data_IF_286656408292
#
_entry.id   IF_286656408292
#
_cell.length_a   1.000
_cell.length_b   1.000
_cell.length_c   1.000
_cell.angle_alpha   90.00
_cell.angle_beta   90.00
_cell.angle_gamma   90.00
#
_symmetry.space_group_name_H-M   'P 1'
#
loop_
_entity.id
_entity.type
_entity.pdbx_description
1 polymer ?
#
# COMPACT_ATOMS: atom_id res chain seq x y z
N UNK A 1 -29.32 25.81 -9.44
CA UNK A 1 -28.15 25.24 -7.91
C UNK A 1 -28.20 23.59 -8.46
N UNK A 2 -28.80 22.48 -8.89
CA UNK A 2 -28.27 21.41 -9.02
C UNK A 2 -27.16 21.40 -10.31
N UNK A 3 -27.80 21.67 -11.09
CA UNK A 3 -26.93 21.77 -12.78
C UNK A 3 -25.58 22.54 -12.93
N UNK A 4 -26.02 23.66 -12.04
CA UNK A 4 -24.38 24.16 -11.88
C UNK A 4 -23.82 23.86 -11.18
N UNK A 5 -23.58 22.49 -9.86
CA UNK A 5 -22.93 21.74 -9.46
C UNK A 5 -22.54 20.72 -10.18
N UNK A 6 -23.04 20.09 -11.24
CA UNK A 6 -23.16 19.22 -11.89
C UNK A 6 -22.22 19.87 -12.70
N UNK A 7 -22.29 21.20 -12.95
CA UNK A 7 -20.89 21.52 -14.27
C UNK A 7 -19.81 21.33 -13.42
N UNK A 8 -19.47 21.84 -12.53
CA UNK A 8 -18.74 21.96 -11.63
C UNK A 8 -17.89 20.73 -11.17
N UNK A 9 -18.61 19.60 -10.88
CA UNK A 9 -18.15 18.34 -10.69
C UNK A 9 -17.67 17.88 -12.03
N UNK A 10 -18.64 17.68 -12.96
CA UNK A 10 -18.43 17.68 -14.54
C UNK A 10 -16.28 17.98 -14.70
N UNK A 11 -16.67 19.76 -14.60
CA UNK A 11 -15.59 20.26 -14.60
C UNK A 11 -14.27 19.41 -14.36
N UNK A 12 -14.28 19.18 -12.38
CA UNK A 12 -12.97 18.72 -11.88
C UNK A 12 -12.78 17.70 -12.44
N UNK A 13 -13.54 16.51 -12.68
CA UNK A 13 -13.77 15.01 -13.33
C UNK A 13 -12.52 14.93 -14.79
N UNK A 14 -13.11 16.16 -15.50
CA UNK A 14 -11.98 16.70 -16.33
C UNK A 14 -10.76 17.15 -16.37
N UNK A 15 -10.84 18.18 -15.64
CA UNK A 15 -9.39 18.25 -15.22
C UNK A 15 -8.61 17.56 -14.59
N UNK A 16 -9.29 16.29 -13.93
CA UNK A 16 -7.80 15.44 -13.38
C UNK A 16 -7.85 14.62 -13.73
N UNK A 17 -9.24 14.00 -14.51
CA UNK A 17 -8.74 12.60 -15.11
C UNK A 17 -8.39 13.27 -16.65
N UNK A 18 -8.20 14.31 -17.61
CA UNK A 18 -7.85 14.45 -18.43
C UNK A 18 -6.81 15.12 -18.53
N UNK A 19 -6.52 16.26 -17.04
CA UNK A 19 -5.50 16.85 -17.36
C UNK A 19 -5.55 18.34 -17.46
N UNK A 20 -4.71 19.28 -16.98
CA UNK A 20 -4.54 20.60 -17.26
C UNK A 20 -5.21 20.61 -19.01
N UNK A 21 -4.01 20.39 -19.79
CA UNK A 21 -4.25 20.77 -21.12
C UNK A 21 -5.21 20.16 -21.66
N UNK A 22 -5.61 19.32 -21.68
CA UNK A 22 -7.17 18.70 -21.94
C UNK A 22 -8.11 19.99 -21.65
N UNK A 23 -8.44 19.60 -20.31
CA UNK A 23 -9.37 21.09 -19.97
C UNK A 23 -9.31 22.19 -20.61
N UNK A 24 -7.92 22.44 -20.62
CA UNK A 24 -7.73 23.97 -21.35
C UNK A 24 -8.35 23.94 -22.76
N UNK A 25 -7.87 22.86 -23.52
CA UNK A 25 -8.11 22.88 -24.66
C UNK A 25 -9.69 23.15 -24.65
N UNK A 26 -10.92 22.23 -24.30
CA UNK A 26 -11.78 22.03 -24.05
C UNK A 26 -12.50 23.12 -23.57
N UNK A 27 -12.25 24.28 -22.52
CA UNK A 27 -12.37 25.64 -21.97
C UNK A 27 -12.55 26.32 -23.18
N UNK A 28 -11.42 26.20 -24.12
CA UNK A 28 -11.11 27.62 -25.20
C UNK A 28 -12.39 27.33 -26.24
N UNK A 29 -12.39 25.91 -26.63
CA UNK A 29 -13.31 25.26 -27.70
C UNK A 29 -14.33 25.44 -27.37
N UNK A 30 -14.33 25.46 -26.37
CA UNK A 30 -16.27 25.58 -25.69
C UNK A 30 -16.79 26.94 -24.92
N UNK A 31 -16.77 28.25 -25.21
CA UNK A 31 -16.57 29.42 -24.37
C UNK A 31 -17.82 29.35 -23.69
N UNK A 32 -17.78 29.94 -22.30
CA UNK A 32 -18.80 29.77 -21.44
C UNK A 32 -19.58 28.63 -20.81
N UNK A 33 -18.86 27.47 -21.73
CA UNK A 33 -19.72 26.22 -21.02
C UNK A 33 -18.56 25.12 -19.74
N UNK A 34 -17.63 25.70 -19.65
CA UNK A 34 -16.73 25.33 -18.43
C UNK A 34 -15.84 26.70 -17.51
N UNK A 35 -15.35 26.00 -16.57
CA UNK A 35 -15.54 26.97 -15.33
C UNK A 35 -13.92 27.84 -16.07
N UNK A 36 -13.47 28.49 -15.42
CA UNK A 36 -11.94 28.90 -14.96
C UNK A 36 -11.30 28.07 -14.35
N UNK A 37 -9.58 28.23 -14.73
CA UNK A 37 -9.37 27.27 -13.66
C UNK A 37 -8.84 27.70 -11.97
N UNK A 38 -9.04 28.57 -12.12
CA UNK A 38 -9.05 29.77 -10.67
C UNK A 38 -10.26 29.35 -9.95
N UNK A 39 -11.30 29.22 -10.40
CA UNK A 39 -12.50 28.74 -9.55
C UNK A 39 -12.07 27.03 -9.44
N UNK A 40 -11.52 26.64 -10.53
CA UNK A 40 -11.52 24.62 -9.59
C UNK A 40 -10.03 24.88 -8.72
N UNK A 41 -8.91 25.55 -8.98
CA UNK A 41 -8.46 25.59 -7.77
C UNK A 41 -8.52 25.73 -6.64
N UNK A 42 -9.78 26.74 -6.68
CA UNK A 42 -10.46 27.23 -5.28
C UNK A 42 -11.30 26.18 -4.79
N UNK A 43 -12.28 25.04 -5.70
CA UNK A 43 -13.08 24.42 -5.48
C UNK A 43 -12.00 22.84 -4.80
N UNK A 44 -11.20 22.55 -5.59
CA UNK A 44 -9.82 21.79 -4.51
C UNK A 44 -9.29 22.60 -3.85
N UNK A 45 -8.73 23.37 -3.29
CA UNK A 45 -8.69 24.25 -2.14
C UNK A 45 -9.33 24.13 -1.03
N UNK A 46 -10.62 24.22 -1.37
CA UNK A 46 -11.78 24.12 -0.44
C UNK A 46 -12.42 22.68 -0.14
N UNK A 47 -11.87 21.59 -1.04
CA UNK A 47 -11.99 20.26 -1.04
C UNK A 47 -11.83 19.78 0.33
N UNK A 48 -12.42 18.70 1.18
CA UNK A 48 -12.11 18.50 2.34
C UNK A 48 -11.16 17.11 2.30
N UNK A 49 -10.83 16.67 1.09
CA UNK A 49 -9.62 16.15 0.38
C UNK A 49 -8.40 16.46 0.34
N UNK A 50 -7.76 17.68 0.81
CA UNK A 50 -6.27 18.37 0.57
C UNK A 50 -5.96 17.37 1.66
N UNK A 51 -4.85 16.66 1.43
CA UNK A 51 -3.87 15.86 2.21
C UNK A 51 -2.89 16.54 2.90
N UNK A 52 -2.75 16.59 4.30
CA UNK A 52 -1.79 17.19 5.02
C UNK A 52 -0.53 16.24 5.62
N UNK A 53 0.41 16.36 5.58
CA UNK A 53 1.80 15.68 5.83
C UNK A 53 1.75 15.13 7.16
N UNK A 54 1.30 13.32 7.19
CA UNK A 54 1.44 12.87 8.43
C UNK A 54 0.42 13.18 9.65
N UNK A 55 -1.03 13.41 8.77
CA UNK A 55 -2.59 13.42 9.25
C UNK A 55 -2.56 12.53 8.80
N UNK A 56 -3.57 11.93 10.11
CA UNK A 56 -4.62 10.55 10.22
C UNK A 56 -6.14 11.28 9.79
N UNK A 57 -6.77 11.00 8.71
CA UNK A 57 -7.93 11.43 8.26
C UNK A 57 -9.13 10.51 8.76
N UNK A 58 -9.45 9.93 9.88
CA UNK A 58 -10.23 9.25 10.59
C UNK A 58 -11.16 9.96 10.32
N UNK A 59 -11.84 11.21 10.50
CA UNK A 59 -13.22 11.86 10.42
C UNK A 59 -13.45 11.52 9.44
N UNK A 60 -12.84 12.16 8.04
CA UNK A 60 -13.36 11.61 7.04
C UNK A 60 -13.30 10.00 6.44
N UNK A 61 -12.59 9.19 6.90
CA UNK A 61 -12.49 7.75 6.72
C UNK A 61 -14.27 7.41 7.35
N UNK A 62 -14.90 7.70 8.48
CA UNK A 62 -15.50 7.78 9.21
C UNK A 62 -17.07 7.64 7.72
N UNK A 63 -16.66 9.11 7.22
CA UNK A 63 -17.78 9.60 6.42
C UNK A 63 -17.69 8.55 5.09
N UNK A 64 -16.67 8.34 4.80
CA UNK A 64 -16.40 6.83 3.62
C UNK A 64 -17.10 6.16 3.99
N UNK A 65 -16.85 5.49 5.07
CA UNK A 65 -17.39 4.07 5.49
C UNK A 65 -18.84 3.98 5.41
N UNK A 66 -19.66 5.57 6.25
CA UNK A 66 -20.76 5.37 6.48
C UNK A 66 -21.46 5.89 5.19
N UNK A 67 -21.01 6.25 4.11
CA UNK A 67 -21.59 6.37 2.34
C UNK A 67 -21.54 5.33 1.96
N UNK A 68 -20.71 4.80 2.23
CA UNK A 68 -20.48 3.03 2.02
C UNK A 68 -21.69 1.82 2.49
N UNK A 69 -22.01 2.33 3.38
CA UNK A 69 -22.38 1.23 4.20
C UNK A 69 -21.92 0.07 4.78
N UNK A 70 -20.59 0.23 5.09
CA UNK A 70 -19.61 -1.06 5.21
C UNK A 70 -19.13 -0.37 6.95
N UNK A 71 -18.67 -1.73 7.28
CA UNK A 71 -17.80 -1.37 8.55
C UNK A 71 -16.76 -2.06 9.00
N UNK A 72 -16.04 -3.34 7.77
CA UNK A 72 -15.00 -3.91 7.70
C UNK A 72 -14.24 -3.32 7.06
N UNK A 73 -12.62 -3.09 7.47
CA UNK A 73 -11.78 -2.51 6.60
C UNK A 73 -9.92 -3.88 6.52
N UNK A 74 -9.66 -3.91 5.32
CA UNK A 74 -7.74 -3.95 5.84
C UNK A 74 -7.24 -2.64 5.73
N UNK A 75 -6.33 -2.79 6.64
CA UNK A 75 -5.12 -2.00 6.40
C UNK A 75 -4.01 -1.85 5.63
N UNK A 76 -3.81 -1.28 4.47
CA UNK A 76 -2.31 -1.16 3.95
C UNK A 76 -1.25 -0.47 4.04
N UNK A 77 0.24 -0.42 4.80
CA UNK A 77 0.95 0.32 4.42
C UNK A 77 2.14 -0.39 3.38
N UNK A 78 2.66 1.15 2.65
CA UNK A 78 3.56 0.54 1.76
C UNK A 78 4.37 1.87 1.60
N UNK A 79 5.46 2.22 1.46
CA UNK A 79 6.36 2.83 0.86
C UNK A 79 6.86 3.16 -0.38
N UNK A 80 6.34 4.27 -1.05
CA UNK A 80 6.89 5.04 -2.50
C UNK A 80 8.03 5.58 -2.47
N UNK A 81 9.21 5.72 -3.85
CA UNK A 81 10.26 6.70 -4.03
C UNK A 81 9.40 7.92 -4.52
N UNK A 82 10.33 8.82 -3.89
CA UNK A 82 9.71 10.48 -4.41
C UNK A 82 10.44 11.26 -4.60
N UNK A 83 10.17 12.45 -5.47
CA UNK A 83 11.41 13.45 -5.70
C UNK A 83 11.87 14.22 -4.50
N UNK A 84 13.21 14.21 -3.98
CA UNK A 84 13.39 14.98 -3.03
C UNK A 84 13.69 16.90 -3.00
N UNK A 85 12.40 16.96 -2.37
CA UNK A 85 11.97 18.67 -2.51
C UNK A 85 11.63 18.96 -1.10
N UNK A 86 12.07 19.97 -0.82
CA UNK A 86 11.16 20.63 0.38
C UNK A 86 10.46 21.79 0.10
N UNK A 87 9.18 22.16 0.36
CA UNK A 87 8.03 22.99 0.08
C UNK A 87 7.79 23.66 1.99
N UNK A 88 7.69 24.95 1.42
CA UNK A 88 6.82 25.57 2.86
C UNK A 88 5.19 25.68 1.99
N UNK A 89 4.41 25.66 3.81
CA UNK A 89 3.33 26.01 3.16
C UNK A 89 3.20 27.10 3.77
N UNK A 90 2.23 28.41 3.25
CA UNK A 90 2.20 29.57 3.65
C UNK A 90 0.84 29.60 4.72
N UNK A 91 0.32 28.54 4.57
CA UNK A 91 -0.98 28.51 5.03
C UNK A 91 -0.52 28.06 6.77
N UNK A 92 -0.05 27.05 6.71
CA UNK A 92 0.05 26.37 8.34
C UNK A 92 1.38 26.74 8.87
N UNK A 93 2.46 27.70 8.16
CA UNK A 93 3.75 28.26 8.29
C UNK A 93 4.72 26.87 8.32
N UNK A 94 4.50 25.62 7.73
CA UNK A 94 5.58 24.57 8.08
C UNK A 94 5.88 24.03 6.64
N UNK A 95 6.75 23.76 6.86
CA UNK A 95 7.70 23.01 6.03
C UNK A 95 7.58 21.40 5.67
N UNK A 96 7.23 21.02 4.26
CA UNK A 96 7.29 19.83 4.09
C UNK A 96 8.24 18.92 3.60
N UNK A 97 8.53 17.54 3.26
CA UNK A 97 9.46 16.74 2.78
C UNK A 97 10.97 16.71 3.78
N UNK A 98 10.68 17.04 4.49
CA UNK A 98 11.85 16.32 5.54
C UNK A 98 11.42 14.73 6.23
N UNK A 99 11.68 13.83 6.85
CA UNK A 99 11.28 12.72 7.37
C UNK A 99 10.42 13.16 8.35
N UNK A 100 9.28 12.42 8.49
CA UNK A 100 8.60 13.40 9.74
C UNK A 100 9.14 12.53 11.12
N UNK A 101 8.96 13.20 12.06
CA UNK A 101 9.84 13.02 13.59
C UNK A 101 8.30 11.61 13.74
N UNK A 102 8.73 10.24 14.43
CA UNK A 102 7.57 9.30 14.92
C UNK A 102 7.80 10.18 16.75
N UNK A 103 6.15 9.96 17.22
CA UNK A 103 5.54 9.77 18.23
C UNK A 103 4.80 8.46 18.43
N UNK A 104 5.50 7.53 19.18
CA UNK A 104 4.90 6.25 19.32
C UNK A 104 4.44 5.65 17.63
N UNK A 105 5.47 5.49 16.52
CA UNK A 105 5.21 5.06 15.55
C UNK A 105 4.09 6.06 14.11
N UNK A 106 3.52 7.15 15.07
CA UNK A 106 2.83 8.29 14.69
C UNK A 106 3.46 9.12 14.18
N UNK A 107 3.09 9.74 12.73
CA UNK A 107 4.10 11.05 12.63
C UNK A 107 3.46 12.09 13.69
N UNK A 108 4.43 12.99 13.93
CA UNK A 108 4.06 14.43 14.42
C UNK A 108 3.61 15.50 13.33
N UNK A 109 2.16 15.71 13.59
CA UNK A 109 1.45 16.80 12.40
C UNK A 109 2.68 17.85 13.01
N UNK A 110 2.90 18.88 11.91
CA UNK A 110 3.67 19.98 11.83
C UNK A 110 5.06 19.98 12.43
N UNK A 111 5.26 19.00 12.75
CA UNK A 111 6.66 19.18 13.48
C UNK A 111 7.93 20.33 12.63
N UNK A 112 7.71 20.49 11.85
CA UNK A 112 8.59 21.34 10.93
C UNK A 112 7.84 22.98 10.57
N UNK A 113 7.26 23.66 12.26
CA UNK A 113 6.86 24.49 12.02
C UNK A 113 7.47 25.57 12.94
N UNK A 114 8.09 26.71 12.38
CA UNK A 114 8.36 27.58 13.37
C UNK A 114 8.62 28.88 12.23
N UNK A 115 8.97 30.00 13.24
CA UNK A 115 9.36 31.64 13.38
C UNK A 115 10.61 31.88 13.17
N UNK A 116 10.98 30.73 13.48
CA UNK A 116 13.04 30.77 13.56
C UNK A 116 13.33 30.35 12.64
N UNK A 117 14.25 31.28 12.15
CA UNK A 117 15.47 31.39 10.74
C UNK A 117 16.69 30.37 11.43
N UNK A 118 16.75 30.74 12.37
CA UNK A 118 18.17 29.40 12.97
C UNK A 118 17.63 27.90 13.18
N UNK A 119 16.52 27.76 13.62
CA UNK A 119 15.84 26.33 13.55
C UNK A 119 15.55 25.34 12.18
N UNK A 120 15.08 26.71 11.36
CA UNK A 120 14.89 25.96 9.63
C UNK A 120 16.60 26.20 9.07
N UNK A 121 17.16 26.68 9.47
CA UNK A 121 18.72 26.60 8.81
C UNK A 121 19.43 25.41 9.34
N UNK A 122 19.35 24.73 11.24
CA UNK A 122 19.67 24.09 11.58
C UNK A 122 19.14 22.69 10.51
N UNK A 123 17.95 22.43 10.01
CA UNK A 123 17.21 21.65 9.84
C UNK A 123 17.91 21.35 8.04
N UNK A 124 17.88 22.70 7.25
CA UNK A 124 18.18 22.54 6.14
C UNK A 124 20.24 21.68 6.11
N UNK A 125 20.75 21.97 7.29
CA UNK A 125 22.19 21.28 6.99
C UNK A 125 22.02 20.20 8.07
N UNK A 126 21.50 19.87 8.34
CA UNK A 126 21.34 18.52 9.29
C UNK A 126 20.16 17.49 8.95
N UNK A 127 19.31 17.71 8.51
CA UNK A 127 17.92 16.49 7.95
C UNK A 127 18.24 16.69 6.29
N UNK A 128 18.32 15.34 6.30
CA UNK A 128 18.23 14.80 4.63
C UNK A 128 17.30 15.00 4.06
N UNK A 129 16.65 15.14 2.95
CA UNK A 129 15.27 15.15 2.36
C UNK A 129 14.75 14.00 2.64
N UNK A 130 13.50 13.88 2.72
CA UNK A 130 12.61 12.17 2.39
C UNK A 130 12.97 11.97 1.17
N UNK A 131 12.69 10.70 0.90
CA UNK A 131 13.46 10.26 -0.27
C UNK A 131 12.09 9.00 -0.79
N UNK A 132 11.58 8.98 0.73
CA UNK A 132 10.26 7.79 0.55
C UNK A 132 8.94 8.49 1.10
N UNK A 133 7.57 8.28 0.63
CA UNK A 133 6.70 8.19 1.41
C UNK A 133 5.88 7.02 1.80
N UNK A 134 6.15 7.19 3.04
CA UNK A 134 4.87 6.01 3.60
C UNK A 134 3.60 6.51 3.69
N UNK A 135 3.02 5.44 2.95
CA UNK A 135 1.23 5.39 2.72
C UNK A 135 0.29 4.90 3.44
N UNK A 136 -0.58 4.96 3.25
CA UNK A 136 -1.63 4.40 4.73
C UNK A 136 -2.71 4.30 3.98
N UNK A 137 -3.33 2.89 3.53
CA UNK A 137 -4.34 3.20 2.84
C UNK A 137 -5.33 1.58 3.54
N UNK A 138 -7.03 2.14 3.85
CA UNK A 138 -8.08 1.57 4.27
C UNK A 138 -8.46 1.26 3.47
N UNK A 139 -8.76 -0.27 3.12
CA UNK A 139 -9.53 -1.00 1.69
C UNK A 139 -10.87 -1.10 2.74
N UNK A 140 -12.40 -0.74 2.02
CA UNK A 140 -13.40 -1.43 2.65
C UNK A 140 -13.39 -2.52 2.41
N UNK A 141 -13.83 -3.51 3.02
CA UNK A 141 -14.29 -5.17 3.00
C UNK A 141 -15.81 -5.52 3.44
N UNK A 142 -16.38 -5.56 2.14
CA UNK A 142 -17.90 -6.02 1.63
C UNK A 142 -18.61 -6.97 2.36
N UNK A 143 -19.50 -7.23 3.07
CA UNK A 143 -20.16 -8.43 3.42
C UNK A 143 -20.82 -9.42 2.06
N UNK A 144 -21.06 -8.85 1.00
CA UNK A 144 -21.81 -8.99 0.49
C UNK A 144 -21.36 -9.47 -1.14
N UNK A 145 -21.70 -10.47 -1.91
CA UNK A 145 -20.76 -10.77 -3.13
C UNK A 145 -21.14 -9.49 -4.44
N UNK A 146 -21.08 -7.99 -4.35
CA UNK A 146 -21.23 -7.14 -4.97
C UNK A 146 -19.87 -7.27 -6.26
N UNK A 147 -20.12 -6.98 -6.97
CA UNK A 147 -19.07 -7.36 -7.91
C UNK A 147 -18.17 -6.17 -8.00
N UNK A 148 -18.31 -5.11 -7.52
CA UNK A 148 -17.35 -3.75 -7.33
C UNK A 148 -17.14 -3.65 -5.81
N UNK A 149 -16.00 -3.76 -5.80
CA UNK A 149 -14.83 -3.37 -4.33
C UNK A 149 -14.60 -1.90 -3.77
N UNK A 150 -15.15 -1.35 -3.46
CA UNK A 150 -14.57 -0.27 -3.06
C UNK A 150 -13.81 0.12 -3.28
N UNK A 151 -13.76 1.50 -3.78
CA UNK A 151 -12.20 2.08 -3.70
C UNK A 151 -11.51 2.08 -2.24
N UNK A 152 -10.38 2.08 -2.04
CA UNK A 152 -9.69 2.80 -0.64
C UNK A 152 -9.27 3.68 -0.57
N UNK A 153 -9.45 4.11 0.99
CA UNK A 153 -9.46 5.70 1.20
C UNK A 153 -7.66 5.78 1.59
N UNK A 154 -7.34 7.00 1.30
CA UNK A 154 -5.82 7.14 1.83
C UNK A 154 -5.72 7.80 2.84
N UNK A 155 -5.37 7.10 4.17
CA UNK A 155 -5.52 7.51 5.79
C UNK A 155 -4.53 8.33 6.33
N UNK A 156 -3.59 8.56 5.72
CA UNK A 156 -2.29 9.08 5.95
C UNK A 156 -1.44 8.90 4.57
N UNK A 157 -0.34 9.93 4.70
CA UNK A 157 0.47 9.90 3.62
C UNK A 157 1.68 10.92 4.85
N UNK A 158 3.14 10.50 4.70
CA UNK A 158 4.32 11.32 5.01
C UNK A 158 5.75 10.79 4.43
N UNK A 159 6.43 11.48 4.44
CA UNK A 159 7.95 11.65 4.22
C UNK A 159 8.13 10.81 5.55
N UNK A 160 9.65 9.66 5.13
CA UNK A 160 10.24 9.08 5.82
C UNK A 160 11.70 8.82 5.46
N UNK A 161 12.59 8.21 6.27
CA UNK A 161 14.58 8.18 5.88
C UNK A 161 14.38 6.40 6.16
N UNK A 162 12.79 5.32 6.49
CA UNK A 162 12.76 4.05 6.11
C UNK A 162 13.48 3.78 7.92
N UNK A 163 13.78 4.39 8.66
CA UNK A 163 14.29 4.15 9.78
C UNK A 163 13.18 3.26 10.84
N UNK A 164 12.09 3.58 10.80
CA UNK A 164 10.85 3.11 11.54
C UNK A 164 10.94 1.81 11.81
N UNK A 165 11.19 1.42 13.18
CA UNK A 165 11.27 -0.07 13.64
C UNK A 165 9.92 -1.02 13.69
N UNK A 166 9.82 -2.34 14.01
CA UNK A 166 9.11 -3.27 13.96
C UNK A 166 7.92 -2.83 15.46
N UNK A 167 8.38 -1.90 16.32
CA UNK A 167 8.05 -1.68 17.76
C UNK A 167 7.05 -0.13 16.91
N UNK A 168 7.97 0.96 16.22
CA UNK A 168 7.10 2.27 15.86
C UNK A 168 5.74 1.14 14.86
N UNK A 169 5.70 0.54 13.85
CA UNK A 169 5.42 0.19 13.48
C UNK A 169 3.46 -0.76 13.75
N UNK A 170 4.30 -1.39 15.12
CA UNK A 170 3.19 -2.48 15.87
C UNK A 170 2.29 -0.88 16.62
N UNK A 171 3.03 0.01 17.24
CA UNK A 171 2.29 1.18 17.72
C UNK A 171 1.34 2.12 16.82
N UNK A 172 1.97 2.11 15.60
CA UNK A 172 0.98 2.54 14.48
C UNK A 172 0.12 2.06 14.19
N UNK A 173 -0.08 0.98 13.95
CA UNK A 173 -0.78 0.04 13.58
C UNK A 173 -2.47 -0.44 14.69
N UNK A 174 -1.65 -0.09 16.06
CA UNK A 174 -2.58 0.01 17.29
C UNK A 174 -3.34 0.91 17.09
N UNK A 175 -2.66 1.98 17.00
CA UNK A 175 -2.93 3.48 16.78
C UNK A 175 -4.20 3.64 16.06
N UNK A 176 -4.20 3.14 14.73
CA UNK A 176 -4.81 3.28 13.37
C UNK A 176 -6.63 2.39 13.62
N UNK A 177 -6.12 0.85 14.77
CA UNK A 177 -7.14 0.40 15.05
C UNK A 177 -8.13 0.67 15.73
N UNK A 178 -7.40 1.26 16.58
CA UNK A 178 -8.23 1.46 18.00
C UNK A 178 -8.85 3.53 17.45
N UNK A 179 -8.66 4.23 16.56
CA UNK A 179 -9.03 5.37 15.98
C UNK A 179 -10.29 4.92 15.18
N UNK A 180 -9.88 4.07 14.38
CA UNK A 180 -11.10 3.15 13.70
C UNK A 180 -12.26 2.36 14.17
N UNK A 181 -12.04 1.75 15.24
CA UNK A 181 -12.81 1.25 16.34
C UNK A 181 -13.96 2.02 16.89
N UNK A 182 -13.45 3.06 17.57
CA UNK A 182 -14.09 4.13 18.13
C UNK A 182 -15.07 5.25 17.16
N UNK A 183 -14.83 4.51 15.70
CA UNK A 183 -16.19 5.28 14.74
C UNK A 183 -16.41 4.57 14.05
N UNK A 184 -16.72 2.97 14.71
CA UNK A 184 -17.16 2.39 14.12
C UNK A 184 -17.26 1.28 12.40
N UNK A 185 -16.01 1.32 12.75
CA UNK A 185 -14.89 1.18 11.86
C UNK A 185 -14.10 0.02 12.36
N UNK A 186 -14.06 -1.38 12.07
CA UNK A 186 -13.32 -2.57 12.52
C UNK A 186 -12.21 -2.90 11.55
N UNK A 187 -11.27 -2.44 11.47
CA UNK A 187 -9.65 -3.17 10.80
C UNK A 187 -9.65 -4.72 11.06
N UNK A 188 -9.60 -5.51 10.19
CA UNK A 188 -9.51 -6.78 10.62
C UNK A 188 -8.28 -7.41 10.39
N UNK A 189 -7.39 -6.38 9.60
CA UNK A 189 -5.85 -6.63 9.70
C UNK A 189 -5.55 -6.26 8.64
N UNK A 190 -3.93 -6.19 8.73
CA UNK A 190 -3.25 -5.25 8.23
C UNK A 190 -2.39 -6.10 6.77
N UNK A 191 -2.08 -5.14 5.75
CA UNK A 191 -1.58 -6.13 4.95
C UNK A 191 -0.03 -4.71 4.84
N UNK A 192 1.10 -5.82 4.22
CA UNK A 192 2.63 -4.59 3.47
C UNK A 192 3.08 -5.39 2.34
N UNK A 193 4.27 -5.08 1.93
CA UNK A 193 5.03 -5.39 1.48
C UNK A 193 6.02 -6.56 2.50
N UNK A 194 7.03 -7.41 1.70
CA UNK A 194 7.77 -8.18 2.27
C UNK A 194 9.30 -7.69 2.71
N UNK A 195 9.54 -6.68 3.62
CA UNK A 195 10.42 -5.96 4.28
C UNK A 195 10.77 -6.47 5.70
N UNK A 196 11.78 -7.19 5.86
CA UNK A 196 11.55 -7.79 7.27
C UNK A 196 11.28 -6.94 8.28
N UNK A 197 11.15 -5.54 8.50
CA UNK A 197 10.46 -4.38 9.58
C UNK A 197 8.73 -5.30 9.79
N UNK A 198 8.49 -5.01 8.92
CA UNK A 198 7.24 -5.66 8.52
C UNK A 198 6.52 -6.85 8.86
N UNK A 199 7.19 -7.46 8.44
CA UNK A 199 7.25 -9.00 8.72
C UNK A 199 7.69 -9.24 10.47
N UNK A 200 8.77 -8.81 10.81
CA UNK A 200 8.81 -8.35 12.36
C UNK A 200 7.72 -8.14 13.17
N UNK A 201 7.08 -7.16 12.96
CA UNK A 201 6.01 -6.56 13.58
C UNK A 201 4.78 -7.79 13.61
N UNK A 202 4.42 -8.06 12.09
CA UNK A 202 3.34 -9.34 12.34
C UNK A 202 3.35 -10.35 12.81
N UNK A 203 4.59 -10.42 13.06
CA UNK A 203 4.77 -11.65 14.31
C UNK A 203 4.83 -11.76 15.48
N UNK A 204 5.09 -10.60 15.77
CA UNK A 204 4.86 -10.08 17.11
C UNK A 204 3.75 -9.72 17.79
N UNK A 205 2.56 -9.16 16.68
CA UNK A 205 1.23 -9.07 16.89
C UNK A 205 0.27 -9.99 16.76
N UNK A 206 0.80 -10.70 16.42
CA UNK A 206 -0.13 -12.35 15.91
C UNK A 206 0.47 -13.74 16.86
N UNK A 207 1.54 -13.15 18.01
CA UNK A 207 1.94 -13.94 19.12
C UNK A 207 2.59 -14.98 18.77
N UNK A 208 3.37 -15.37 17.13
CA UNK A 208 4.33 -16.00 16.18
C UNK A 208 5.41 -16.11 16.79
N UNK A 209 6.04 -15.77 17.57
CA UNK A 209 7.68 -15.80 18.09
C UNK A 209 7.54 -15.34 19.63
N UNK A 210 6.28 -15.20 20.49
CA UNK A 210 6.08 -15.09 21.04
C UNK A 210 5.21 -13.44 22.10
N UNK A 211 4.12 -13.64 23.08
CA UNK A 211 3.69 -12.32 23.04
C UNK A 211 3.92 -11.01 23.11
N UNK A 212 4.40 -10.00 22.91
CA UNK A 212 4.51 -8.63 23.38
C UNK A 212 3.87 -7.90 24.60
N UNK A 213 4.94 -7.44 25.20
CA UNK A 213 4.82 -7.37 27.14
C UNK A 213 3.25 -6.20 26.83
N UNK A 214 3.13 -5.50 26.11
CA UNK A 214 2.59 -4.55 26.14
C UNK A 214 1.53 -4.61 25.09
N UNK A 215 1.53 -5.48 24.18
CA UNK A 215 0.35 -5.63 23.38
C UNK A 215 -0.44 -7.47 23.22
N UNK A 216 -1.38 -7.35 24.32
CA UNK A 216 -2.45 -8.50 24.67
C UNK A 216 -3.28 -8.55 24.17
N UNK A 217 -3.08 -8.78 22.72
CA UNK A 217 -3.99 -8.89 21.53
C UNK A 217 -5.05 -10.08 21.35
N UNK A 218 -5.01 -11.12 21.88
CA UNK A 218 -5.33 -12.14 22.27
C UNK A 218 -6.56 -12.07 23.14
N UNK A 219 -6.40 -11.34 24.57
CA UNK A 219 -7.34 -10.59 25.30
C UNK A 219 -8.09 -9.32 24.92
N UNK A 220 -8.14 -9.05 23.92
CA UNK A 220 -8.93 -7.61 23.31
C UNK A 220 -10.49 -8.14 22.74
N UNK A 221 -11.53 -7.37 23.85
CA UNK A 221 -13.11 -8.13 23.85
C UNK A 221 -13.50 -7.97 22.19
N UNK A 222 -12.75 -7.83 21.46
CA UNK A 222 -13.03 -7.76 19.85
C UNK A 222 -12.40 -9.02 19.08
N UNK A 223 -11.43 -9.84 19.76
CA UNK A 223 -11.06 -11.18 19.31
C UNK A 223 -12.27 -12.24 18.78
N UNK A 224 -11.84 -12.94 17.63
CA UNK A 224 -12.36 -13.66 16.80
C UNK A 224 -12.17 -15.49 16.77
N UNK A 225 -12.53 -16.18 16.59
CA UNK A 225 -12.22 -17.30 16.24
C UNK A 225 -11.59 -17.48 14.54
N UNK A 226 -10.83 -18.31 14.70
CA UNK A 226 -10.76 -18.71 13.12
C UNK A 226 -10.22 -20.47 13.17
N UNK A 227 -11.46 -20.58 12.00
CA UNK A 227 -11.24 -21.75 12.04
C UNK A 227 -10.34 -22.75 11.40
N UNK A 228 -8.97 -23.02 11.82
CA UNK A 228 -7.84 -23.56 11.39
C UNK A 228 -8.53 -25.65 10.91
N UNK A 229 -8.06 -25.67 9.54
CA UNK A 229 -8.46 -27.43 9.10
C UNK A 229 -7.17 -28.50 9.87
N UNK A 230 -7.89 -29.01 10.32
CA UNK A 230 -7.23 -30.30 10.88
C UNK A 230 -6.23 -30.38 9.79
N UNK A 231 -6.11 -30.79 9.07
CA UNK A 231 -5.52 -31.49 7.89
C UNK A 231 -4.30 -30.44 7.15
N UNK A 232 -4.20 -29.05 8.18
CA UNK A 232 -3.33 -28.00 7.65
C UNK A 232 -2.21 -28.27 8.60
N UNK A 233 -1.42 -29.28 8.50
CA UNK A 233 -0.44 -30.12 10.01
C UNK A 233 0.55 -28.33 9.30
N UNK A 234 0.39 -28.25 8.28
CA UNK A 234 1.74 -27.57 8.18
C UNK A 234 1.81 -25.78 8.40
N UNK A 235 0.29 -25.68 8.65
CA UNK A 235 -0.21 -24.00 8.88
C UNK A 235 -0.17 -23.94 10.39
N UNK A 236 0.66 -22.90 10.63
CA UNK A 236 0.60 -22.30 12.06
C UNK A 236 -0.40 -21.41 12.19
N UNK A 237 -1.11 -20.93 12.95
CA UNK A 237 -1.70 -19.69 13.25
C UNK A 237 -2.64 -19.87 14.82
N UNK A 238 -2.89 -19.02 15.84
CA UNK A 238 -3.47 -19.36 16.92
C UNK A 238 -4.88 -19.10 16.80
N UNK A 239 -6.20 -19.58 16.99
CA UNK A 239 -7.48 -19.61 16.53
C UNK A 239 -8.18 -18.32 16.86
N UNK A 240 -7.83 -17.87 18.40
CA UNK A 240 -8.15 -16.44 18.35
C UNK A 240 -7.64 -15.48 17.72
N UNK A 241 -8.03 -14.44 17.08
CA UNK A 241 -6.82 -13.96 16.07
C UNK A 241 -8.16 -12.39 16.86
N UNK A 242 -7.21 -11.12 16.55
CA UNK A 242 -7.98 -9.82 16.72
C UNK A 242 -7.95 -9.23 15.17
N UNK A 243 -6.38 -9.36 14.71
CA UNK A 243 -6.13 -8.82 13.55
C UNK A 243 -5.41 -9.94 12.84
N UNK A 244 -5.66 -10.27 11.51
CA UNK A 244 -5.12 -10.61 10.52
C UNK A 244 -3.87 -10.25 9.41
N UNK A 245 -2.66 -10.91 9.36
CA UNK A 245 -1.61 -10.45 8.64
C UNK A 245 -1.73 -11.20 7.44
N UNK A 246 -1.33 -10.06 6.42
CA UNK A 246 -1.13 -11.07 4.54
C UNK A 246 0.63 -9.76 4.47
N UNK A 247 1.19 -10.84 3.44
CA UNK A 247 2.14 -9.78 2.69
C UNK A 247 1.47 -9.77 1.59
N UNK A 248 2.08 -8.91 0.71
CA UNK A 248 1.60 -8.69 -0.73
C UNK A 248 1.93 -10.34 -1.44
N UNK A 249 1.17 -10.71 -1.88
CA UNK A 249 1.27 -11.86 -3.13
C UNK A 249 2.64 -11.77 -4.33
N UNK A 250 2.00 -10.32 -4.30
CA UNK A 250 2.45 -9.86 -5.33
C UNK A 250 4.66 -10.48 -5.27
N UNK A 251 4.36 -9.60 -4.48
CA UNK A 251 6.14 -9.07 -4.21
C UNK A 251 6.70 -10.71 -3.41
N UNK A 252 6.02 -11.79 -2.99
CA UNK A 252 6.33 -13.33 -2.73
C UNK A 252 6.39 -13.96 -4.08
N UNK A 253 5.71 -14.03 -4.86
CA UNK A 253 6.01 -14.40 -5.97
C UNK A 253 7.34 -14.14 -6.82
N UNK A 254 7.37 -12.38 -6.76
CA UNK A 254 8.57 -12.11 -7.40
C UNK A 254 9.71 -12.26 -6.74
N UNK A 255 9.68 -12.31 -5.48
CA UNK A 255 10.89 -13.12 -4.80
C UNK A 255 10.99 -14.45 -5.20
N UNK A 256 10.75 -15.99 -5.16
CA UNK A 256 10.39 -16.59 -5.66
C UNK A 256 11.00 -16.94 -7.13
N UNK A 257 10.36 -16.14 -7.82
CA UNK A 257 10.98 -15.80 -9.60
C UNK A 257 12.57 -15.37 -9.30
N UNK A 258 12.59 -14.46 -8.40
CA UNK A 258 14.50 -14.00 -8.43
C UNK A 258 14.86 -15.12 -7.94
N UNK A 259 14.93 -15.64 -6.58
CA UNK A 259 15.22 -17.07 -6.55
C UNK A 259 15.36 -18.05 -7.37
N UNK A 260 14.36 -18.45 -8.04
CA UNK A 260 14.68 -19.52 -9.36
C UNK A 260 15.90 -19.16 -10.57
N UNK A 261 15.61 -18.23 -10.19
CA UNK A 261 16.61 -17.41 -11.56
C UNK A 261 18.02 -17.13 -10.87
N UNK A 262 18.08 -17.31 -9.24
CA UNK A 262 19.42 -17.09 -8.81
C UNK A 262 20.89 -18.21 -9.19
N UNK A 263 21.54 -17.52 -9.46
CA UNK A 263 23.08 -18.33 -9.60
C UNK A 263 23.71 -18.34 -8.49
N UNK A 264 23.23 -17.26 -7.51
CA UNK A 264 24.05 -17.82 -6.36
C UNK A 264 23.33 -18.05 -5.10
N UNK A 265 21.99 -18.35 -4.87
CA UNK A 265 21.27 -19.34 -4.13
C UNK A 265 20.02 -20.22 -4.82
N UNK A 266 20.15 -21.60 -4.04
CA UNK A 266 19.12 -22.84 -4.82
C UNK A 266 18.41 -22.78 -3.97
N UNK A 267 17.09 -22.73 -4.93
CA UNK A 267 15.53 -23.71 -4.40
C UNK A 267 15.54 -24.86 -4.08
N UNK A 268 15.22 -25.37 -3.06
CA UNK A 268 14.95 -26.79 -2.66
C UNK A 268 13.36 -26.56 -2.59
N UNK A 269 12.63 -27.78 -2.48
CA UNK A 269 11.27 -28.50 -2.15
C UNK A 269 11.48 -29.75 -1.69
N UNK A 270 11.42 -29.51 -0.62
CA UNK A 270 11.69 -31.04 0.23
C UNK A 270 13.52 -31.61 0.28
N UNK A 271 13.68 -32.37 -0.40
CA UNK A 271 15.04 -33.26 -0.47
C UNK A 271 15.68 -33.06 -2.36
N UNK A 272 14.65 -32.04 -2.98
CA UNK A 272 14.77 -31.74 -4.56
C UNK A 272 15.22 -30.41 -4.79
N UNK A 273 16.33 -30.46 -5.69
CA UNK A 273 16.55 -29.33 -5.81
C UNK A 273 16.12 -28.61 -7.37
N UNK A 274 15.53 -27.46 -6.90
CA UNK A 274 14.82 -26.94 -8.46
C UNK A 274 16.00 -26.31 -9.38
N UNK A 275 15.91 -26.30 -10.45
CA UNK A 275 16.83 -26.23 -11.64
C UNK A 275 16.11 -25.26 -12.49
N UNK A 276 16.34 -23.70 -12.66
CA UNK A 276 16.23 -23.23 -14.26
C UNK A 276 15.80 -24.21 -15.61
N UNK A 277 17.58 -25.39 -15.90
CA UNK A 277 17.85 -26.11 -16.71
C UNK A 277 16.40 -26.26 -17.89
N UNK A 278 15.32 -26.72 -17.01
CA UNK A 278 14.05 -27.23 -17.55
C UNK A 278 13.59 -26.18 -18.14
N UNK A 279 13.37 -24.75 -17.84
CA UNK A 279 13.31 -23.53 -18.11
C UNK A 279 13.55 -23.20 -19.52
N UNK A 280 14.89 -23.70 -19.38
CA UNK A 280 15.70 -23.26 -20.91
C UNK A 280 15.51 -24.37 -21.94
N UNK A 281 15.40 -25.18 -21.78
CA UNK A 281 14.99 -26.65 -22.59
C UNK A 281 13.57 -26.20 -22.83
N UNK A 282 12.66 -26.07 -22.23
CA UNK A 282 11.33 -25.68 -22.88
C UNK A 282 11.29 -24.35 -23.66
N UNK A 283 12.25 -23.28 -23.45
CA UNK A 283 12.32 -22.26 -24.18
C UNK A 283 12.88 -22.53 -25.38
N UNK A 284 14.27 -23.68 -25.53
CA UNK A 284 14.99 -23.67 -27.02
C UNK A 284 14.81 -25.01 -27.40
N UNK A 285 13.93 -26.16 -27.17
CA UNK A 285 13.72 -27.04 -27.97
C UNK A 285 12.56 -26.66 -28.69
N UNK A 286 12.60 -27.07 -30.19
CA UNK A 286 11.40 -27.26 -30.97
C UNK A 286 10.33 -27.84 -30.86
N UNK A 287 10.35 -29.29 -30.06
CA UNK A 287 9.39 -29.69 -29.74
C UNK A 287 8.25 -29.38 -28.78
N UNK A 288 8.46 -27.90 -28.77
CA UNK A 288 7.54 -27.40 -27.53
C UNK A 288 6.57 -26.21 -28.42
N UNK A 289 5.91 -26.11 -28.69
CA UNK A 289 4.75 -24.78 -29.32
C UNK A 289 5.29 -23.74 -28.63
N UNK A 290 5.28 -22.86 -29.04
CA UNK A 290 5.41 -21.50 -28.07
C UNK A 290 3.77 -20.90 -28.13
N UNK A 291 2.98 -21.31 -29.36
CA UNK A 291 1.77 -21.25 -29.47
C UNK A 291 0.68 -21.88 -27.68
N UNK A 292 1.46 -22.80 -27.09
CA UNK A 292 0.91 -23.55 -26.14
C UNK A 292 1.37 -22.83 -24.91
N UNK A 293 2.74 -22.30 -24.50
CA UNK A 293 3.43 -21.68 -23.41
C UNK A 293 3.69 -20.56 -23.13
N UNK A 294 3.53 -19.97 -24.38
CA UNK A 294 3.76 -18.31 -24.58
C UNK A 294 5.03 -18.17 -23.88
N UNK A 295 5.88 -18.74 -23.59
CA UNK A 295 7.26 -18.78 -22.61
C UNK A 295 8.52 -17.99 -23.63
N UNK A 296 9.20 -17.14 -23.59
CA UNK A 296 10.28 -16.64 -24.09
C UNK A 296 11.10 -16.35 -23.07
N UNK A 297 12.31 -15.96 -23.77
CA UNK A 297 14.35 -15.74 -23.56
C UNK A 297 13.89 -14.35 -22.20
N UNK A 298 12.84 -13.29 -22.24
CA UNK A 298 12.61 -12.25 -21.85
C UNK A 298 11.87 -12.97 -20.39
N UNK A 299 11.27 -13.91 -20.10
CA UNK A 299 10.61 -14.11 -19.02
C UNK A 299 11.39 -14.86 -18.06
N UNK A 300 12.49 -15.55 -18.50
CA UNK A 300 13.61 -15.79 -17.57
C UNK A 300 14.90 -15.09 -17.00
N UNK A 301 14.78 -13.17 -17.55
CA UNK A 301 16.11 -12.46 -17.52
C UNK A 301 15.68 -12.23 -16.17
N UNK A 302 17.40 -12.45 -15.53
CA UNK A 302 17.31 -11.77 -13.87
C UNK A 302 17.57 -10.38 -13.60
N UNK A 303 17.63 -9.80 -15.08
CA UNK A 303 17.87 -8.11 -14.71
C UNK A 303 16.34 -7.19 -13.95
N UNK A 304 15.39 -7.76 -14.88
CA UNK A 304 14.08 -7.55 -14.72
C UNK A 304 13.31 -7.94 -13.59
N UNK A 305 13.76 -7.48 -12.14
CA UNK A 305 13.42 -7.90 -10.87
C UNK A 305 12.24 -8.23 -10.45
N UNK A 306 11.65 -7.05 -11.43
CA UNK A 306 9.81 -6.48 -11.12
C UNK A 306 8.70 -7.35 -11.58
N UNK A 307 9.57 -7.75 -12.67
CA UNK A 307 8.40 -8.69 -13.84
C UNK A 307 7.64 -9.40 -13.22
N UNK A 308 6.80 -9.14 -12.59
CA UNK A 308 5.31 -9.78 -12.27
C UNK A 308 4.45 -10.82 -13.13
N UNK A 309 4.54 -10.23 -14.53
CA UNK A 309 4.05 -10.94 -15.45
C UNK A 309 5.04 -12.31 -16.12
N UNK A 310 5.99 -11.85 -16.14
CA UNK A 310 6.75 -13.59 -16.27
C UNK A 310 6.33 -14.43 -14.85
N UNK A 311 6.29 -13.60 -13.88
CA UNK A 311 5.86 -15.38 -12.81
C UNK A 311 4.15 -15.73 -12.75
N UNK A 312 3.58 -15.44 -13.46
CA UNK A 312 2.17 -15.55 -14.13
C UNK A 312 2.56 -17.01 -15.24
N UNK A 313 3.19 -16.48 -15.82
CA UNK A 313 3.87 -17.78 -17.29
C UNK A 313 4.27 -18.67 -16.56
N UNK A 314 5.41 -18.76 -16.06
CA UNK A 314 6.50 -19.73 -15.13
C UNK A 314 5.15 -20.07 -14.17
N UNK A 315 4.16 -20.13 -13.84
CA UNK A 315 3.84 -21.25 -13.08
C UNK A 315 2.30 -21.09 -14.09
N UNK A 316 2.20 -21.36 -14.97
CA UNK A 316 1.03 -21.55 -16.00
C UNK A 316 1.11 -23.11 -15.95
N UNK A 317 -0.71 -22.89 -15.94
CA UNK A 317 -0.64 -24.96 -15.89
C UNK A 317 -0.61 -25.41 -17.32
N UNK A 318 -0.49 -24.32 -18.16
CA UNK A 318 -0.11 -24.54 -19.83
C UNK A 318 1.27 -25.40 -19.81
N UNK A 319 2.63 -25.02 -18.90
CA UNK A 319 3.57 -25.20 -18.81
C UNK A 319 3.70 -26.97 -17.90
N UNK A 320 2.68 -27.07 -17.19
CA UNK A 320 2.55 -28.52 -16.49
C UNK A 320 2.64 -29.79 -17.18
N UNK A 321 2.22 -29.26 -18.89
CA UNK A 321 1.77 -30.32 -19.53
C UNK A 321 2.71 -30.93 -19.95
N UNK A 322 4.33 -30.50 -20.21
CA UNK A 322 5.35 -30.67 -20.10
C UNK A 322 6.10 -31.53 -19.16
N UNK A 323 5.28 -31.44 -17.93
CA UNK A 323 6.28 -32.08 -16.18
C UNK A 323 5.27 -33.76 -16.22
N UNK A 324 5.38 -34.16 -17.39
CA UNK A 324 5.63 -35.87 -17.50
C UNK A 324 6.61 -36.52 -16.66
N UNK A 325 6.17 -37.17 -15.61
CA UNK A 325 7.36 -37.66 -14.94
C UNK A 325 6.48 -39.29 -14.93
#
# INVERSE_FOLDING_TARGET
MELYNSIKNFALSLYILGGKLTYEFLRLNLPGSLPHLSLLNSLISSSDSRISEGEFKFDQLQKHFDSLNVQYAFGSEDCTGIVKRIKYDSTTNTFTGFPSLLDRGVPIKSYYQTDSFDALKSWFNSIDKASLLNIHMIQPVQSTDNSSIPSPYLLSAYGTDNTATANDILQRWWYIFNQSLQRNIRIIGFSTDTDPKYLRAMRLMSDFLGAHPHFQVHQHPQTFQIKIRSHWSWFYLCEQQLLLFFQDSTHLVTKWRNRLLSTTAELCLGNQSISINHLHDIIENDTYSKLDDGLTKSDINPKDRQNFSSCLKLTSNDLMIYSTF
#
